data_IF_230553718063
#
_entry.id   IF_230553718063
#
_cell.length_a   1.000
_cell.length_b   1.000
_cell.length_c   1.000
_cell.angle_alpha   90.00
_cell.angle_beta   90.00
_cell.angle_gamma   90.00
#
_symmetry.space_group_name_H-M   'P 1'
#
loop_
_entity.id
_entity.type
_entity.pdbx_description
1 polymer ?
#
# COMPACT_ATOMS: atom_id res chain seq x y z
N UNK A 1 0.96 8.19 -13.13
CA UNK A 1 1.18 7.47 -12.21
C UNK A 1 -0.01 6.61 -11.75
N UNK A 2 0.09 5.59 -11.95
CA UNK A 2 -0.41 4.66 -11.22
C UNK A 2 0.01 4.04 -9.95
N UNK A 3 -1.55 3.86 -9.07
CA UNK A 3 -1.33 3.65 -7.67
C UNK A 3 -1.83 2.85 -7.32
N UNK A 4 -1.63 2.21 -6.34
CA UNK A 4 -2.62 1.62 -5.26
C UNK A 4 -2.73 1.61 -4.08
N UNK A 5 -3.37 2.15 -3.17
CA UNK A 5 -3.75 2.39 -1.54
C UNK A 5 -4.07 1.07 -1.08
N UNK A 6 -3.01 0.38 0.43
CA UNK A 6 -3.14 -0.40 1.16
C UNK A 6 -4.03 0.08 2.19
N UNK A 7 -4.99 0.35 3.22
CA UNK A 7 -5.18 0.96 4.19
C UNK A 7 -6.57 0.49 4.47
N UNK A 8 -6.77 0.01 6.14
CA UNK A 8 -8.54 -0.62 5.87
C UNK A 8 -9.41 0.85 6.63
N UNK A 9 -9.05 1.40 7.04
CA UNK A 9 -9.39 2.84 7.40
C UNK A 9 -10.28 3.86 6.25
N UNK A 10 -11.45 3.78 6.31
CA UNK A 10 -11.67 4.56 5.09
C UNK A 10 -11.56 6.12 4.74
N UNK A 11 -11.78 6.88 6.20
CA UNK A 11 -11.37 8.26 6.38
C UNK A 11 -9.43 8.60 5.71
N UNK A 12 -8.81 7.34 6.18
CA UNK A 12 -7.74 7.57 5.85
C UNK A 12 -7.32 7.74 4.54
N UNK A 13 -7.56 6.27 3.56
CA UNK A 13 -8.25 6.69 2.16
C UNK A 13 -8.43 7.48 1.22
N UNK A 14 -10.06 8.52 2.09
CA UNK A 14 -10.33 9.19 1.55
C UNK A 14 -8.93 10.83 1.30
N UNK A 15 -8.65 10.79 2.72
CA UNK A 15 -7.87 11.73 3.25
C UNK A 15 -6.62 11.65 2.06
N UNK A 16 -5.70 10.31 1.94
CA UNK A 16 -4.62 10.15 1.32
C UNK A 16 -5.20 10.70 -0.20
N UNK A 17 -6.16 9.98 -0.58
CA UNK A 17 -6.61 10.00 -2.10
C UNK A 17 -7.00 11.70 -2.55
N UNK A 18 -7.19 12.31 -1.74
CA UNK A 18 -7.40 13.61 -2.13
C UNK A 18 -5.83 14.64 -2.19
N UNK A 19 -5.22 14.35 -1.39
CA UNK A 19 -3.68 14.90 -0.99
C UNK A 19 -3.53 14.35 -2.16
N UNK A 20 -2.77 13.14 -2.49
CA UNK A 20 -2.34 12.83 -3.84
C UNK A 20 -2.97 13.51 -5.23
N UNK A 21 -4.06 13.06 -5.23
CA UNK A 21 -4.49 13.91 -6.42
C UNK A 21 -4.32 15.15 -6.53
N UNK A 22 -3.92 16.34 -5.35
CA UNK A 22 -3.76 17.54 -5.90
C UNK A 22 -2.25 17.61 -5.74
N UNK A 23 -1.52 16.74 -5.48
CA UNK A 23 -0.18 16.77 -5.67
C UNK A 23 0.37 16.39 -6.63
N UNK A 24 -0.09 15.25 -7.58
CA UNK A 24 0.47 14.59 -8.65
C UNK A 24 -0.45 14.83 -10.11
N UNK A 25 -0.13 15.45 -10.85
CA UNK A 25 -1.20 15.62 -11.76
C UNK A 25 -0.88 13.94 -12.80
N UNK A 26 -2.43 13.66 -13.20
CA UNK A 26 -2.20 12.73 -13.82
C UNK A 26 -2.04 11.20 -13.17
N UNK A 27 -2.18 11.15 -11.76
CA UNK A 27 -2.77 10.32 -10.86
C UNK A 27 -4.02 9.60 -10.97
N UNK A 28 -3.74 8.10 -11.08
CA UNK A 28 -4.22 7.11 -11.50
C UNK A 28 -4.67 6.22 -10.35
N UNK A 29 -5.81 6.38 -9.20
CA UNK A 29 -5.23 5.44 -7.77
C UNK A 29 -6.41 4.01 -8.67
N UNK A 30 -5.99 3.28 -8.68
CA UNK A 30 -6.36 1.56 -9.28
C UNK A 30 -7.09 1.18 -8.42
N UNK A 31 -7.34 1.22 -6.75
CA UNK A 31 -7.97 0.38 -6.20
C UNK A 31 -7.35 1.01 -4.93
N UNK A 32 -8.37 0.63 -3.92
CA UNK A 32 -7.92 0.88 -2.24
C UNK A 32 -8.48 -0.81 -1.60
N UNK A 33 -7.27 -1.25 -1.14
CA UNK A 33 -7.76 -2.20 -0.72
C UNK A 33 -7.62 -2.69 1.37
N UNK A 34 -8.39 -3.10 1.52
CA UNK A 34 -8.73 -2.81 3.24
C UNK A 34 -7.51 -4.47 4.09
N UNK A 35 -7.59 -5.48 3.25
CA UNK A 35 -7.09 -6.96 4.32
C UNK A 35 -6.14 -6.88 3.24
N UNK A 36 -5.02 -8.15 4.00
CA UNK A 36 -4.25 -8.74 3.62
C UNK A 36 -4.29 -9.73 2.46
N UNK A 37 -5.67 -10.78 2.25
CA UNK A 37 -6.06 -11.71 2.06
C UNK A 37 -6.22 -10.80 0.41
N UNK A 38 -6.74 -9.80 0.23
CA UNK A 38 -7.36 -8.97 -0.94
C UNK A 38 -6.33 -8.49 -1.52
N UNK A 39 -5.20 -7.67 -1.02
CA UNK A 39 -4.20 -7.58 -0.94
C UNK A 39 -3.65 -8.90 -2.11
N UNK A 40 -2.95 -9.46 -1.69
CA UNK A 40 -2.27 -11.13 -2.35
C UNK A 40 -3.42 -11.43 -3.44
N UNK A 41 -4.57 -11.60 -3.67
CA UNK A 41 -5.23 -11.65 -4.72
C UNK A 41 -5.09 -10.76 -6.03
N UNK A 42 -5.33 -9.48 -5.42
CA UNK A 42 -4.90 -8.50 -6.46
C UNK A 42 -3.39 -8.06 -7.15
N UNK A 43 -2.32 -8.18 -6.02
CA UNK A 43 -1.14 -8.09 -6.97
C UNK A 43 -1.12 -9.58 -7.70
N UNK A 44 -1.65 -10.95 -7.25
CA UNK A 44 -1.39 -12.33 -8.13
C UNK A 44 -2.39 -12.07 -9.55
N UNK A 45 -2.97 -11.33 -9.56
CA UNK A 45 -4.35 -11.20 -10.96
C UNK A 45 -4.22 -9.86 -11.60
N UNK A 46 -2.86 -8.99 -11.26
CA UNK A 46 -2.91 -7.50 -12.10
C UNK A 46 -1.48 -7.17 -12.16
N UNK A 47 -1.40 -6.20 -12.87
CA UNK A 47 0.37 -5.39 -13.02
C UNK A 47 0.55 -4.80 -11.77
N UNK A 48 1.94 -4.62 -11.82
CA UNK A 48 2.49 -4.03 -10.81
C UNK A 48 1.99 -2.91 -11.10
N UNK A 49 2.10 -2.16 -10.22
CA UNK A 49 1.43 -0.43 -10.33
C UNK A 49 2.76 0.42 -10.04
N UNK A 50 2.96 1.59 -9.92
CA UNK A 50 4.22 2.30 -10.22
C UNK A 50 4.33 2.73 -9.01
N UNK A 51 3.21 2.84 -8.11
CA UNK A 51 3.69 3.24 -6.48
C UNK A 51 2.83 2.53 -5.46
N UNK A 52 3.07 1.65 -4.33
CA UNK A 52 2.07 1.28 -3.36
C UNK A 52 2.07 2.50 -2.04
N UNK A 53 1.45 2.83 -1.51
CA UNK A 53 1.19 3.55 -0.22
C UNK A 53 0.26 2.39 0.57
N UNK A 54 1.01 1.91 1.97
CA UNK A 54 0.81 0.67 2.76
C UNK A 54 0.69 1.12 4.35
N UNK A 55 -0.50 1.09 5.08
CA UNK A 55 -0.28 1.14 6.36
C UNK A 55 -0.03 -0.48 6.58
N UNK A 56 0.85 -0.44 8.14
CA UNK A 56 1.52 -1.22 8.67
C UNK A 56 0.65 -2.41 8.70
N UNK A 57 -0.88 -1.98 9.20
CA UNK A 57 -1.94 -3.13 10.26
C UNK A 57 -2.96 -2.80 9.45
N UNK A 58 -3.53 -4.05 8.96
CA UNK A 58 -4.86 -4.43 8.34
C UNK A 58 -5.83 -5.05 8.66
N UNK A 59 -6.90 -5.53 8.58
CA UNK A 59 -8.24 -5.69 9.32
C UNK A 59 -8.08 -6.90 9.38
N UNK A 60 -7.36 -7.65 8.39
CA UNK A 60 -7.11 -9.23 8.89
C UNK A 60 -5.41 -9.42 9.41
N UNK A 61 -4.56 -8.60 9.65
CA UNK A 61 -3.43 -8.68 10.22
C UNK A 61 -2.22 -7.67 10.09
N UNK A 62 -0.85 -7.56 9.70
CA UNK A 62 0.11 -6.97 9.08
C UNK A 62 0.17 -6.97 7.71
N UNK A 63 0.32 -5.55 7.03
CA UNK A 63 0.74 -5.76 5.81
C UNK A 63 2.17 -6.09 4.73
N UNK A 64 2.63 -7.21 6.38
CA UNK A 64 4.38 -7.22 6.09
C UNK A 64 3.85 -8.95 5.57
N UNK A 65 2.01 -9.26 6.05
CA UNK A 65 2.58 -10.56 5.58
C UNK A 65 1.78 -10.68 3.76
N UNK A 66 1.93 -9.79 3.11
CA UNK A 66 1.63 -9.81 1.83
C UNK A 66 3.17 -10.24 1.05
N UNK A 67 3.92 -9.58 1.72
CA UNK A 67 5.17 -9.97 1.08
C UNK A 67 6.09 -11.68 1.23
N UNK A 68 4.97 -12.37 2.05
CA UNK A 68 5.33 -13.92 1.95
C UNK A 68 4.41 -14.54 1.06
N UNK A 69 3.55 -13.76 0.57
CA UNK A 69 2.46 -14.50 -0.40
C UNK A 69 2.82 -13.84 -1.53
N UNK A 70 3.52 -12.99 -2.16
CA UNK A 70 4.12 -12.69 -3.27
C UNK A 70 5.24 -11.81 -3.07
N UNK A 71 5.62 -11.21 -4.87
CA UNK A 71 7.04 -10.64 -4.80
C UNK A 71 6.57 -9.02 -5.37
N UNK A 72 6.41 -8.24 -4.69
CA UNK A 72 6.14 -7.15 -4.78
C UNK A 72 7.20 -6.33 -5.55
N UNK A 73 7.27 -5.86 -6.33
CA UNK A 73 8.35 -4.82 -7.28
C UNK A 73 8.12 -3.25 -7.51
N UNK A 74 7.20 -3.49 -7.15
CA UNK A 74 6.43 -1.44 -7.39
C UNK A 74 6.84 -1.12 -5.87
N UNK A 75 7.79 0.22 -5.47
CA UNK A 75 7.97 0.98 -4.21
C UNK A 75 6.85 0.87 -3.40
N UNK A 76 7.02 0.91 -1.93
CA UNK A 76 6.15 1.20 -1.16
C UNK A 76 6.75 2.26 -0.43
N UNK A 77 5.48 2.72 0.06
CA UNK A 77 5.60 3.83 0.96
C UNK A 77 4.72 3.36 2.12
N UNK A 78 5.39 3.35 3.62
CA UNK A 78 4.40 2.96 4.41
C UNK A 78 4.04 4.54 4.98
N UNK A 79 2.56 4.22 6.02
CA UNK A 79 2.05 5.47 5.96
C UNK A 79 1.63 5.91 7.40
N UNK A 80 2.56 5.10 7.78
CA UNK A 80 2.73 4.66 9.51
C UNK A 80 3.65 4.88 10.25
N UNK A 81 3.80 5.56 10.99
CA UNK A 81 5.10 6.34 11.66
C UNK A 81 5.34 5.58 12.97
N UNK A 82 5.27 4.25 12.82
CA UNK A 82 5.54 3.68 14.12
C UNK A 82 7.32 3.19 14.08
N UNK A 83 7.99 3.74 14.61
CA UNK A 83 9.54 3.39 14.45
C UNK A 83 9.63 1.94 14.53
N UNK A 84 9.63 1.13 15.22
CA UNK A 84 9.58 -0.33 15.20
C UNK A 84 9.54 -1.13 14.19
N UNK A 85 8.17 -0.76 13.40
CA UNK A 85 7.73 -1.18 12.02
C UNK A 85 8.62 -0.60 11.16
N UNK A 86 9.45 0.38 10.75
CA UNK A 86 10.12 1.44 10.15
C UNK A 86 11.28 0.79 9.81
N UNK A 87 11.67 -0.10 10.89
CA UNK A 87 13.21 -0.72 10.53
C UNK A 87 12.76 -2.21 9.73
N UNK A 88 11.58 -2.76 9.94
CA UNK A 88 11.45 -3.49 9.23
C UNK A 88 11.27 -3.52 7.64
N UNK A 89 10.45 -2.17 7.56
CA UNK A 89 10.01 -1.91 5.97
C UNK A 89 11.38 -1.54 5.01
N UNK A 90 12.48 -1.39 5.55
CA UNK A 90 13.33 -0.75 4.83
C UNK A 90 14.06 -2.24 4.49
N UNK A 91 14.30 -3.50 5.16
CA UNK A 91 14.22 -4.70 4.66
C UNK A 91 13.48 -4.84 3.52
N UNK A 92 12.06 -4.56 3.11
CA UNK A 92 11.07 -5.08 2.51
C UNK A 92 11.12 -3.93 0.94
N UNK A 93 12.49 -3.00 0.74
CA UNK A 93 12.64 -2.65 -0.18
C UNK A 93 11.24 -1.45 -0.33
N UNK A 94 11.31 -0.37 0.69
CA UNK A 94 10.40 0.37 1.48
C UNK A 94 11.48 1.53 0.61
N UNK A 95 10.44 2.81 0.47
CA UNK A 95 10.93 4.22 0.85
C UNK A 95 9.85 5.02 1.79
#
# INVERSE_FOLDING_TARGET
>A
MKIVIIEDEFHAVQYLSGMLTDLIPDLQILTSIDTVEDAVEWFQNNPAPDLVFMDIQLADGLSFDIFRHIELTAPVIFTTAFDQYTLRAFKLNSI
#
